data_IF_149652320622
#
_entry.id   IF_149652320622
#
_cell.length_a   1.000
_cell.length_b   1.000
_cell.length_c   1.000
_cell.angle_alpha   90.00
_cell.angle_beta   90.00
_cell.angle_gamma   90.00
#
_symmetry.space_group_name_H-M   'P 1'
#
loop_
_entity.id
_entity.type
_entity.pdbx_description
1 polymer ?
#
# COMPACT_ATOMS: atom_id res chain seq x y z
N UNK A 1 -22.55 -7.16 2.86
CA UNK A 1 -21.39 -8.01 3.76
C UNK A 1 -20.46 -7.01 3.46
N UNK A 2 -19.56 -6.82 2.58
CA UNK A 2 -18.78 -6.45 1.63
C UNK A 2 -18.70 -4.90 2.38
N UNK A 3 -19.31 -4.28 2.54
CA UNK A 3 -19.31 -2.77 3.26
C UNK A 3 -19.22 -2.36 4.51
N UNK A 4 -19.55 -3.37 5.39
CA UNK A 4 -18.98 -3.86 6.79
C UNK A 4 -17.75 -4.40 6.87
N UNK A 5 -17.56 -4.91 5.95
CA UNK A 5 -16.05 -4.85 5.95
C UNK A 5 -15.12 -4.24 5.21
N UNK A 6 -15.27 -3.37 4.56
CA UNK A 6 -14.50 -2.16 3.94
C UNK A 6 -14.68 -1.27 5.14
N UNK A 7 -15.36 -0.86 5.60
CA UNK A 7 -15.83 0.01 6.70
C UNK A 7 -14.71 -0.72 8.03
N UNK A 8 -14.73 -1.83 8.60
CA UNK A 8 -14.28 -2.20 9.39
C UNK A 8 -12.26 -1.96 9.28
N UNK A 9 -12.15 -2.55 7.85
CA UNK A 9 -10.82 -1.97 6.79
C UNK A 9 -10.09 -0.66 6.65
N UNK A 10 -11.35 0.44 6.72
CA UNK A 10 -10.69 1.64 7.02
C UNK A 10 -10.63 2.28 8.07
N UNK A 11 -11.25 1.88 9.29
CA UNK A 11 -10.89 2.06 10.76
C UNK A 11 -9.70 1.41 10.84
N UNK A 12 -9.74 0.67 10.79
CA UNK A 12 -8.43 -0.57 10.82
C UNK A 12 -7.02 0.34 10.63
N UNK A 13 -7.03 0.83 9.36
CA UNK A 13 -5.73 1.51 7.84
C UNK A 13 -6.06 2.88 8.77
N UNK A 14 -6.92 3.39 9.46
CA UNK A 14 -6.68 4.52 10.42
C UNK A 14 -6.55 4.51 11.46
N UNK A 15 -6.90 3.43 12.24
CA UNK A 15 -5.48 3.31 13.46
C UNK A 15 -4.59 3.02 13.45
N UNK A 16 -4.42 2.07 12.24
CA UNK A 16 -2.14 1.58 12.32
C UNK A 16 -2.36 3.36 11.55
N UNK A 17 -2.34 4.38 10.87
CA UNK A 17 -2.09 5.34 10.73
C UNK A 17 -1.36 6.32 11.64
N UNK A 18 -2.48 6.05 12.85
CA UNK A 18 -2.36 6.95 14.13
C UNK A 18 -0.60 5.76 15.37
N UNK A 19 -0.99 4.67 15.37
CA UNK A 19 -0.07 3.98 15.95
C UNK A 19 1.31 4.04 15.13
N UNK A 20 1.42 4.07 14.01
CA UNK A 20 2.77 3.99 13.21
C UNK A 20 3.42 5.34 13.14
N UNK A 21 2.60 6.72 13.45
CA UNK A 21 2.93 7.66 13.24
C UNK A 21 3.55 7.77 14.97
N UNK A 22 2.98 7.39 16.16
CA UNK A 22 3.15 6.68 17.79
C UNK A 22 4.57 6.69 17.79
N UNK A 23 4.48 5.01 16.95
CA UNK A 23 6.08 4.25 17.13
C UNK A 23 6.95 5.43 16.06
N UNK A 24 7.08 5.58 15.20
CA UNK A 24 8.09 6.41 14.40
C UNK A 24 8.65 7.33 15.30
N UNK A 25 8.13 7.82 16.01
CA UNK A 25 9.14 9.08 17.06
C UNK A 25 10.06 8.37 18.02
N UNK A 26 9.75 6.92 18.62
CA UNK A 26 10.11 6.14 18.89
C UNK A 26 11.58 4.99 18.57
N UNK A 27 11.70 4.43 17.39
CA UNK A 27 12.08 4.05 16.91
C UNK A 27 13.12 3.78 15.65
N UNK A 28 14.24 3.53 15.88
CA UNK A 28 15.09 3.97 14.38
C UNK A 28 14.77 3.09 13.62
N UNK A 29 14.37 3.58 11.90
CA UNK A 29 13.92 2.90 11.36
C UNK A 29 14.61 1.64 10.78
N UNK A 30 15.42 1.02 11.10
CA UNK A 30 16.24 -0.05 10.50
C UNK A 30 15.47 -1.09 11.53
N UNK A 31 15.19 -0.18 12.69
CA UNK A 31 14.39 -1.60 13.79
C UNK A 31 12.82 -1.27 13.12
N UNK A 32 12.36 -0.16 12.85
CA UNK A 32 11.04 -0.53 12.52
C UNK A 32 10.52 -1.12 10.97
N UNK A 33 11.79 -1.34 10.12
CA UNK A 33 11.53 -2.00 8.65
C UNK A 33 11.78 -3.66 9.52
N UNK A 34 12.70 -4.11 10.35
CA UNK A 34 12.51 -5.29 10.97
C UNK A 34 11.73 -6.10 11.36
N UNK A 35 11.06 -4.99 12.33
CA UNK A 35 9.77 -5.60 12.61
C UNK A 35 8.55 -5.32 11.99
N UNK A 36 8.26 -4.36 11.19
CA UNK A 36 6.92 -5.19 9.79
C UNK A 36 7.82 -5.97 9.10
N UNK A 37 8.92 -6.54 8.92
CA UNK A 37 9.03 -7.42 7.91
C UNK A 37 8.62 -8.82 8.82
N UNK A 38 9.40 -8.83 10.09
CA UNK A 38 8.45 -10.22 10.97
C UNK A 38 7.11 -10.39 11.00
N UNK A 39 6.61 -9.20 11.47
CA UNK A 39 5.40 -9.29 11.79
C UNK A 39 4.40 -9.12 10.60
N UNK A 40 4.81 -9.72 9.64
CA UNK A 40 4.28 -9.14 8.31
C UNK A 40 4.57 -11.00 7.62
N UNK A 41 5.45 -11.78 7.74
CA UNK A 41 6.04 -12.73 7.97
C UNK A 41 5.06 -13.98 8.87
N UNK A 42 4.70 -13.56 10.20
CA UNK A 42 4.43 -14.05 11.16
C UNK A 42 2.62 -14.65 10.66
N UNK A 43 2.28 -12.83 10.54
CA UNK A 43 1.09 -12.83 10.39
C UNK A 43 0.14 -13.28 9.16
N UNK A 44 1.13 -13.53 7.87
CA UNK A 44 1.27 -14.01 6.16
C UNK A 44 1.04 -15.89 6.63
N UNK A 45 2.15 -16.12 7.30
CA UNK A 45 2.13 -17.54 7.74
C UNK A 45 0.86 -18.21 8.56
N UNK A 46 0.65 -17.12 9.52
CA UNK A 46 -0.61 -17.22 10.69
C UNK A 46 -1.90 -17.82 9.08
N UNK A 47 -2.37 -16.66 8.27
CA UNK A 47 -3.36 -16.93 8.15
C UNK A 47 -3.70 -17.60 6.72
N UNK A 48 -2.55 -18.25 6.32
CA UNK A 48 -1.73 -19.29 5.31
C UNK A 48 -2.31 -20.70 6.43
N UNK A 49 -1.63 -20.79 7.01
CA UNK A 49 -1.80 -21.68 7.97
C UNK A 49 -3.26 -21.77 8.32
N UNK A 50 -3.51 -20.84 8.76
CA UNK A 50 -5.53 -21.07 9.09
C UNK A 50 -6.26 -21.56 8.00
N UNK A 51 -5.98 -20.50 6.88
CA UNK A 51 -6.70 -21.07 5.50
C UNK A 51 -6.66 -22.74 4.67
N UNK A 52 -5.21 -22.98 5.39
CA UNK A 52 -4.73 -24.60 5.19
C UNK A 52 -5.68 -25.37 6.11
N UNK A 53 -6.00 -24.84 7.09
CA UNK A 53 -6.82 -25.51 8.34
C UNK A 53 -8.63 -25.62 8.14
N UNK A 54 -8.58 -24.83 7.41
CA UNK A 54 -10.09 -24.28 7.56
C UNK A 54 -10.39 -25.14 5.90
N UNK A 55 -9.71 -24.92 4.77
CA UNK A 55 -10.17 -25.40 3.67
C UNK A 55 -10.47 -26.71 3.84
N UNK A 56 -12.01 -26.93 2.93
CA UNK A 56 -12.18 -28.44 2.13
C UNK A 56 -12.38 -28.90 0.76
N UNK A 57 -11.61 -28.31 0.72
CA UNK A 57 -11.03 -28.08 -1.04
C UNK A 57 -9.22 -28.92 -1.27
N UNK A 58 -8.58 -29.73 -2.15
CA UNK A 58 -7.48 -29.73 -2.18
C UNK A 58 -6.91 -28.76 -2.79
N UNK A 59 -5.43 -28.77 -2.62
CA UNK A 59 -4.47 -27.87 -2.69
C UNK A 59 -3.86 -27.49 -4.41
N UNK A 60 -4.71 -26.57 -5.12
CA UNK A 60 -3.88 -26.44 -6.46
C UNK A 60 -3.69 -25.20 -6.50
N UNK A 61 -1.69 -25.37 -6.45
CA UNK A 61 -0.73 -24.45 -6.83
C UNK A 61 -1.40 -23.79 -8.40
N UNK A 62 -1.53 -22.77 -8.31
CA UNK A 62 -1.32 -21.91 -9.48
C UNK A 62 0.17 -21.38 -9.64
N UNK A 63 0.58 -21.52 -10.67
CA UNK A 63 2.27 -21.57 -10.71
C UNK A 63 2.39 -19.83 -11.42
N UNK A 64 1.44 -19.60 -12.43
CA UNK A 64 1.50 -18.43 -12.65
C UNK A 64 0.35 -17.43 -11.62
N UNK A 65 -0.28 -17.77 -10.50
CA UNK A 65 -0.75 -16.90 -9.55
C UNK A 65 0.24 -16.88 -8.61
N UNK A 66 1.15 -17.83 -8.45
CA UNK A 66 2.20 -17.84 -7.31
C UNK A 66 3.59 -16.63 -8.00
N UNK A 67 3.34 -16.45 -9.17
CA UNK A 67 4.79 -15.83 -9.80
C UNK A 67 4.02 -14.44 -9.69
N UNK A 68 2.38 -14.14 -10.30
CA UNK A 68 1.85 -12.75 -9.80
C UNK A 68 2.27 -12.65 -8.46
N UNK A 69 1.93 -12.90 -7.38
CA UNK A 69 1.48 -12.97 -6.09
C UNK A 69 3.09 -12.70 -5.47
N UNK A 70 4.18 -13.31 -5.82
CA UNK A 70 5.34 -12.94 -5.54
C UNK A 70 6.42 -11.78 -6.29
N UNK A 71 5.49 -11.39 -7.56
CA UNK A 71 5.76 -9.71 -8.44
C UNK A 71 5.38 -8.65 -7.55
N UNK A 72 3.65 -9.07 -7.18
CA UNK A 72 3.22 -8.38 -6.05
C UNK A 72 3.86 -7.97 -4.67
N UNK A 73 4.77 -8.99 -4.02
CA UNK A 73 5.83 -8.79 -3.06
C UNK A 73 6.91 -8.06 -2.50
N UNK A 74 7.50 -7.81 -4.16
CA UNK A 74 8.55 -7.42 -4.50
C UNK A 74 8.35 -6.23 -4.92
N UNK A 75 7.37 -5.88 -5.81
CA UNK A 75 7.31 -4.57 -5.99
C UNK A 75 6.76 -3.54 -4.46
N UNK A 76 5.59 -4.21 -4.08
CA UNK A 76 4.78 -3.36 -3.11
C UNK A 76 5.93 -3.13 -1.59
N UNK A 77 6.52 -4.63 -1.17
CA UNK A 77 7.20 -4.61 0.15
C UNK A 77 8.44 -4.07 0.10
N UNK A 78 9.31 -4.39 -1.17
CA UNK A 78 10.62 -4.13 -1.35
C UNK A 78 10.86 -2.79 -1.91
N UNK A 79 10.58 -2.90 -3.17
CA UNK A 79 10.33 -1.26 -3.89
C UNK A 79 10.12 -0.59 -3.41
N UNK A 80 8.22 -0.81 -3.46
CA UNK A 80 7.62 0.81 -3.07
C UNK A 80 8.55 1.25 -1.27
N UNK A 81 8.40 0.16 -0.56
CA UNK A 81 8.95 0.51 0.55
C UNK A 81 10.34 1.28 0.50
N UNK A 82 11.51 0.65 -0.50
CA UNK A 82 12.60 1.47 -0.87
C UNK A 82 12.81 2.82 -1.32
N UNK A 83 11.38 2.83 -2.40
CA UNK A 83 11.39 3.93 -3.19
C UNK A 83 10.49 5.25 -1.85
N UNK A 84 9.53 4.63 -1.35
CA UNK A 84 9.20 5.55 -0.26
C UNK A 84 9.95 6.16 0.40
N UNK A 85 11.17 5.67 1.21
CA UNK A 85 12.16 5.64 2.20
C UNK A 85 13.36 7.01 1.39
N UNK A 86 13.87 6.45 -0.24
CA UNK A 86 14.83 7.46 -0.75
C UNK A 86 13.90 8.94 -1.31
N UNK A 87 12.49 8.83 -1.20
CA UNK A 87 11.87 9.72 -1.64
C UNK A 87 11.66 10.74 -0.15
N UNK A 88 11.46 10.07 1.30
CA UNK A 88 11.76 10.55 2.52
C UNK A 88 13.09 11.72 2.48
N UNK A 89 14.28 10.29 2.36
CA UNK A 89 15.83 10.71 2.41
C UNK A 89 15.82 12.58 1.53
N UNK A 90 15.57 12.16 0.23
CA UNK A 90 15.93 13.62 -0.80
C UNK A 90 14.85 14.18 -0.49
N UNK A 91 13.28 14.20 -0.29
CA UNK A 91 12.45 15.56 0.04
C UNK A 91 11.90 16.06 0.99
N UNK A 92 12.24 14.97 1.77
CA UNK A 92 11.98 15.30 3.44
C UNK A 92 10.34 14.44 3.38
N UNK A 93 9.90 14.21 4.93
CA UNK A 93 8.90 13.45 5.31
C UNK A 93 7.39 14.13 4.63
N UNK A 94 6.99 15.02 4.72
CA UNK A 94 6.29 15.59 4.02
C UNK A 94 5.83 15.92 2.77
N UNK A 95 6.44 16.02 2.39
CA UNK A 95 6.74 15.92 0.36
C UNK A 95 6.58 14.08 -0.14
N UNK A 96 6.84 13.64 0.48
CA UNK A 96 7.18 11.90 0.59
C UNK A 96 5.67 11.93 0.60
N UNK A 97 5.33 12.36 1.96
CA UNK A 97 3.61 11.70 2.15
C UNK A 97 2.85 12.20 1.31
N UNK A 98 3.08 13.69 0.59
CA UNK A 98 2.29 14.19 -0.14
C UNK A 98 2.35 13.51 -1.52
N UNK A 99 3.16 13.12 -1.74
CA UNK A 99 3.62 12.35 -3.42
C UNK A 99 2.73 10.67 -3.43
N UNK A 100 3.27 10.21 -2.08
CA UNK A 100 2.27 8.70 -1.67
C UNK A 100 1.01 8.95 -1.91
N UNK A 101 0.11 10.12 -0.78
CA UNK A 101 -1.01 10.27 -1.69
C UNK A 101 -1.30 10.21 -3.12
N UNK A 102 -0.95 10.02 -3.65
CA UNK A 102 -1.31 10.10 -5.14
C UNK A 102 -0.72 8.78 -5.33
N UNK A 103 -1.12 7.73 -4.99
CA UNK A 103 -0.96 6.32 -4.98
C UNK A 103 -2.44 5.65 -6.27
N UNK A 104 -3.57 6.14 -5.71
CA UNK A 104 -4.66 5.85 -5.91
C UNK A 104 -4.85 6.50 -7.83
N UNK A 105 -4.18 7.99 -8.21
CA UNK A 105 -3.77 7.81 -9.18
C UNK A 105 -2.78 7.21 -10.32
N UNK A 106 -1.60 6.46 -9.44
CA UNK A 106 -1.33 5.42 -10.18
C UNK A 106 -1.59 3.86 -10.25
N UNK A 107 -2.60 3.61 -9.44
CA UNK A 107 -3.18 2.95 -9.69
C UNK A 107 -4.12 2.17 -10.85
N UNK A 108 -5.08 3.81 -10.56
CA UNK A 108 -6.02 4.07 -11.72
C UNK A 108 -5.46 3.82 -13.29
N UNK A 109 -4.33 4.51 -13.49
CA UNK A 109 -3.19 4.70 -14.57
C UNK A 109 -2.92 3.21 -14.75
N UNK A 110 -1.73 2.39 -13.87
CA UNK A 110 -1.88 0.95 -14.10
C UNK A 110 -2.68 0.08 -14.17
N UNK A 111 -4.10 0.18 -13.96
CA UNK A 111 -5.56 -0.49 -14.41
C UNK A 111 -5.62 -0.25 -15.25
N UNK A 112 -5.57 1.01 -16.08
CA UNK A 112 -5.96 1.12 -17.71
C UNK A 112 -4.90 0.48 -18.26
N UNK A 113 -3.59 0.78 -18.18
CA UNK A 113 -2.63 0.32 -19.11
C UNK A 113 -2.35 -1.08 -18.78
N UNK A 114 -2.42 -2.09 -17.50
CA UNK A 114 -1.77 -3.26 -17.33
C UNK A 114 -3.12 -4.19 -17.88
N UNK A 115 -4.50 -3.72 -16.89
CA UNK A 115 -5.58 -4.41 -16.85
C UNK A 115 -6.62 -4.17 -18.64
N UNK A 116 -6.27 -2.91 -18.80
CA UNK A 116 -7.41 -2.42 -19.94
C UNK A 116 -8.87 -1.25 -19.37
N UNK A 117 -8.86 -1.43 -17.87
CA UNK A 117 -10.05 -0.80 -17.66
C UNK A 117 -10.15 0.62 -17.82
N UNK A 118 -11.12 0.78 -18.83
CA UNK A 118 -11.52 2.14 -19.44
C UNK A 118 -11.51 3.53 -18.45
N UNK A 119 -10.95 4.79 -18.70
CA UNK A 119 -11.02 5.43 -17.95
C UNK A 119 -12.26 6.43 -18.03
N UNK A 120 -13.17 6.46 -17.45
CA UNK A 120 -14.41 7.44 -17.72
C UNK A 120 -13.82 8.64 -17.16
N UNK A 121 -14.69 9.41 -17.23
CA UNK A 121 -14.83 11.32 -17.12
C UNK A 121 -14.28 11.55 -15.66
N UNK A 122 -15.50 10.44 -14.71
CA UNK A 122 -15.20 10.74 -13.61
C UNK A 122 -13.52 10.53 -13.02
N UNK A 123 -13.21 9.11 -13.50
CA UNK A 123 -11.71 8.77 -13.10
C UNK A 123 -10.79 10.04 -13.57
N UNK A 124 -10.96 10.33 -14.50
CA UNK A 124 -9.93 11.82 -15.14
C UNK A 124 -9.94 12.96 -14.37
N UNK A 125 -11.39 12.78 -13.71
CA UNK A 125 -11.90 14.34 -12.97
C UNK A 125 -10.72 14.10 -11.70
N UNK A 126 -11.27 12.59 -10.84
CA UNK A 126 -10.52 12.26 -9.54
C UNK A 126 -8.76 12.36 -9.83
N UNK A 127 -8.15 11.89 -11.26
CA UNK A 127 -6.89 12.35 -10.98
C UNK A 127 -6.59 13.36 -10.87
N UNK A 128 -7.16 14.61 -11.65
CA UNK A 128 -7.21 16.00 -11.82
C UNK A 128 -6.79 16.58 -10.55
N UNK A 129 -8.16 16.21 -9.87
CA UNK A 129 -8.21 16.65 -7.84
C UNK A 129 -6.99 16.00 -7.30
N UNK A 130 -6.42 14.86 -7.06
CA UNK A 130 -5.60 14.14 -6.57
C UNK A 130 -4.09 14.79 -6.89
N UNK A 131 -3.87 15.45 -8.66
CA UNK A 131 -2.48 16.00 -9.04
C UNK A 131 -2.58 17.34 -8.36
N UNK A 132 -3.68 17.99 -8.26
CA UNK A 132 -3.83 19.17 -7.84
C UNK A 132 -3.53 19.25 -6.25
N UNK A 133 -3.93 18.55 -5.33
CA UNK A 133 -4.14 18.17 -3.74
C UNK A 133 -2.26 18.02 -3.87
N UNK A 134 -1.99 17.09 -4.44
CA UNK A 134 -0.58 17.10 -4.22
C UNK A 134 0.45 18.25 -4.55
N UNK A 135 -0.09 18.95 -5.54
CA UNK A 135 0.91 20.36 -5.79
C UNK A 135 0.43 21.29 -4.98
N UNK A 136 -0.75 21.36 -4.43
CA UNK A 136 -1.01 22.79 -3.31
C UNK A 136 -0.16 21.83 -2.35
N UNK A 137 -0.09 20.96 -1.41
CA UNK A 137 0.65 20.00 -0.70
C UNK A 137 2.03 20.46 -0.28
N UNK A 138 2.59 20.22 -1.58
CA UNK A 138 3.89 20.42 -1.97
C UNK A 138 5.03 21.85 -2.61
N UNK A 139 3.78 22.82 -2.66
CA UNK A 139 4.05 24.25 -2.25
C UNK A 139 4.61 24.79 -1.58
N UNK A 140 5.63 25.52 -1.60
CA UNK A 140 6.42 26.29 -0.19
C UNK A 140 5.64 27.08 0.23
N UNK A 141 5.00 26.87 1.38
CA UNK A 141 4.27 28.74 2.00
C UNK A 141 5.87 29.28 1.50
N UNK A 142 6.00 30.51 1.00
CA UNK A 142 6.45 31.72 0.74
C UNK A 142 5.81 32.70 1.93
#
# INVERSE_FOLDING_TARGET
>A
MGDALALVALLLFAANAFVVRAASRRLEQGLGFLVSLVTNLVVGAGLLAGQLLLRSSPLRIDWPAAGMFLLAGVFSAYLGRRGYFASVETLGPSRASAIQAANPMFTMIFAWVLIGQALGPADVAAILVIVLGVYLANRRAG
#
